data_IF_892003109380
#
_entry.id   IF_892003109380
#
_cell.length_a   1.000
_cell.length_b   1.000
_cell.length_c   1.000
_cell.angle_alpha   90.00
_cell.angle_beta   90.00
_cell.angle_gamma   90.00
#
_symmetry.space_group_name_H-M   'P 1'
#
loop_
_entity.id
_entity.type
_entity.pdbx_description
1 polymer ?
#
# COMPACT_ATOMS: atom_id res chain seq x y z
N UNK A 1 -21.86 4.60 15.07
CA UNK A 1 -20.72 3.65 16.01
C UNK A 1 -19.53 3.96 15.72
N UNK A 2 -18.76 4.48 16.78
CA UNK A 2 -16.96 4.48 16.58
C UNK A 2 -16.38 3.67 15.25
N UNK A 3 -15.29 3.99 14.52
CA UNK A 3 -14.81 3.25 13.10
C UNK A 3 -13.81 2.59 14.29
N UNK A 4 -14.01 1.00 13.76
CA UNK A 4 -12.41 0.36 14.50
C UNK A 4 -10.95 0.86 13.90
N UNK A 5 -9.75 1.11 15.30
CA UNK A 5 -8.52 1.42 14.82
C UNK A 5 -8.22 0.33 13.61
N UNK A 6 -7.26 0.62 13.11
CA UNK A 6 -6.83 -0.81 12.08
C UNK A 6 -5.30 -0.54 12.35
N UNK A 7 -4.62 -1.78 11.93
CA UNK A 7 -2.75 -1.56 12.29
C UNK A 7 -2.32 -1.16 11.01
N UNK A 8 -1.21 -0.23 10.96
CA UNK A 8 -0.66 0.00 9.93
C UNK A 8 0.19 -0.93 9.12
N UNK A 9 0.22 -1.88 9.73
CA UNK A 9 0.95 -3.16 9.33
C UNK A 9 -0.34 -4.12 8.39
N UNK A 10 -1.48 -4.15 8.77
CA UNK A 10 -2.06 -4.42 8.47
C UNK A 10 -2.74 -3.89 6.68
N UNK A 11 -2.52 -2.44 7.11
CA UNK A 11 -2.66 -1.64 5.87
C UNK A 11 -2.06 -1.85 5.00
N UNK A 12 -0.06 -2.00 5.01
CA UNK A 12 0.79 -2.37 4.25
C UNK A 12 0.39 -3.23 3.54
N UNK A 13 -0.09 -4.23 4.17
CA UNK A 13 -0.28 -5.32 3.89
C UNK A 13 -1.51 -5.57 2.71
N UNK A 14 -2.49 -4.72 2.92
CA UNK A 14 -3.36 -4.69 1.72
C UNK A 14 -2.80 -4.15 0.46
N UNK A 15 -1.92 -2.55 0.73
CA UNK A 15 -1.32 -2.04 -0.77
C UNK A 15 -0.50 -3.35 -1.23
N UNK A 16 0.38 -4.05 -0.80
CA UNK A 16 1.28 -4.72 -1.14
C UNK A 16 0.12 -5.91 -1.56
N UNK A 17 -1.04 -6.42 -1.32
CA UNK A 17 -2.32 -7.34 -2.38
C UNK A 17 -2.14 -6.22 -3.66
N UNK A 18 -2.56 -5.07 -3.06
CA UNK A 18 -2.90 -4.60 -4.94
C UNK A 18 -2.22 -4.45 -5.65
N UNK A 19 -0.91 -4.08 -5.30
CA UNK A 19 0.61 -4.24 -6.12
C UNK A 19 0.86 -5.56 -6.76
N UNK A 20 1.02 -6.39 -5.69
CA UNK A 20 0.72 -7.95 -6.33
C UNK A 20 -0.21 -8.70 -7.68
N UNK A 21 -1.52 -7.84 -7.08
CA UNK A 21 -2.58 -7.99 -7.64
C UNK A 21 -2.83 -7.34 -9.18
N UNK A 22 -1.77 -6.59 -9.50
CA UNK A 22 -1.92 -5.17 -10.25
C UNK A 22 -2.97 -4.54 -10.49
N UNK A 23 -3.78 -3.75 -9.66
CA UNK A 23 -4.70 -3.10 -9.73
C UNK A 23 -4.23 -1.70 -10.58
N UNK A 24 -5.45 -1.87 -11.47
CA UNK A 24 -5.31 -0.33 -12.44
C UNK A 24 -5.73 1.21 -11.29
N UNK A 25 -5.87 1.68 -12.22
CA UNK A 25 -6.28 3.40 -11.82
C UNK A 25 -6.87 3.87 -12.38
N UNK A 26 -8.25 4.21 -11.74
CA UNK A 26 -9.42 4.57 -12.56
C UNK A 26 -9.69 6.30 -11.14
N UNK A 27 -10.10 7.04 -11.69
CA UNK A 27 -10.24 8.05 -11.18
C UNK A 27 -12.10 8.07 -10.31
N UNK A 28 -12.13 7.89 -8.90
CA UNK A 28 -13.05 7.62 -8.26
C UNK A 28 -13.32 5.79 -7.90
N UNK A 29 -12.36 5.45 -8.03
CA UNK A 29 -11.88 4.20 -7.48
C UNK A 29 -12.07 3.80 -5.91
N UNK A 30 -12.51 3.01 -5.95
CA UNK A 30 -12.25 2.17 -4.45
C UNK A 30 -12.34 0.65 -4.14
N UNK A 31 -11.72 0.22 -5.09
CA UNK A 31 -11.37 -1.45 -5.33
C UNK A 31 -12.29 -2.03 -6.00
N UNK A 32 -13.75 -1.53 -6.71
CA UNK A 32 -14.10 -2.19 -7.52
C UNK A 32 -13.14 -2.63 -8.56
N UNK A 33 -14.24 -3.90 -9.55
CA UNK A 33 -13.43 -4.41 -10.64
C UNK A 33 -14.48 -3.00 -11.61
N UNK A 34 -13.49 -2.58 -12.68
CA UNK A 34 -13.59 -1.73 -13.50
C UNK A 34 -14.50 -2.63 -15.21
N UNK A 35 -15.44 -2.21 -15.36
CA UNK A 35 -16.32 -2.97 -16.21
C UNK A 35 -16.16 -2.46 -17.52
N UNK A 36 -16.53 -3.35 -18.54
CA UNK A 36 -16.59 -2.58 -20.18
C UNK A 36 -17.46 -1.48 -20.59
N UNK A 37 -19.08 -1.85 -19.43
CA UNK A 37 -19.77 -0.19 -19.29
C UNK A 37 -19.51 0.74 -18.87
N UNK A 38 -18.26 0.72 -18.14
CA UNK A 38 -17.81 1.67 -16.96
C UNK A 38 -16.64 2.19 -17.97
N UNK A 39 -15.63 1.68 -19.10
CA UNK A 39 -15.41 2.06 -19.10
C UNK A 39 -15.70 2.88 -20.75
N UNK A 40 -17.07 2.09 -21.49
CA UNK A 40 -17.64 2.76 -22.68
C UNK A 40 -18.09 3.94 -21.88
N UNK A 41 -18.67 4.34 -20.63
CA UNK A 41 -18.81 5.43 -20.19
C UNK A 41 -18.51 6.22 -19.74
N UNK A 42 -17.26 6.54 -19.45
CA UNK A 42 -16.21 6.96 -19.36
C UNK A 42 -16.39 8.57 -20.06
N UNK A 43 -16.13 9.37 -19.20
CA UNK A 43 -16.08 10.98 -19.59
C UNK A 43 -14.48 11.66 -19.54
N UNK A 44 -14.01 11.21 -18.65
CA UNK A 44 -12.69 11.67 -18.47
C UNK A 44 -11.27 11.27 -19.52
N UNK A 45 -10.51 12.02 -20.02
CA UNK A 45 -9.95 12.13 -20.96
C UNK A 45 -9.00 11.06 -20.54
N UNK A 46 -8.38 10.17 -19.30
CA UNK A 46 -7.30 9.64 -19.07
C UNK A 46 -8.15 8.53 -18.81
N UNK A 47 -9.31 8.40 -18.73
CA UNK A 47 -10.04 6.50 -18.37
C UNK A 47 -10.46 6.33 -20.08
N UNK A 48 -10.90 7.78 -21.03
CA UNK A 48 -11.26 7.15 -22.50
C UNK A 48 -10.03 6.29 -22.81
N UNK A 49 -8.32 7.36 -22.61
CA UNK A 49 -7.23 6.85 -23.33
C UNK A 49 -6.68 5.76 -22.86
N UNK A 50 -6.46 5.15 -21.32
CA UNK A 50 -5.57 4.38 -20.52
C UNK A 50 -6.77 3.21 -19.99
N UNK A 51 -7.67 3.53 -19.86
CA UNK A 51 -8.93 2.53 -19.03
C UNK A 51 -8.68 1.56 -19.43
N UNK A 52 -8.89 0.82 -20.94
CA UNK A 52 -9.40 -0.43 -21.11
C UNK A 52 -8.21 -1.27 -20.73
N UNK A 53 -7.37 -1.02 -20.40
CA UNK A 53 -6.43 -1.47 -20.04
C UNK A 53 -6.63 -2.46 -18.69
N UNK A 54 -7.71 -1.79 -17.78
CA UNK A 54 -8.39 -1.93 -16.34
C UNK A 54 -9.35 -2.83 -16.61
N UNK A 55 -10.39 -2.82 -18.02
CA UNK A 55 -11.44 -3.65 -17.92
C UNK A 55 -11.28 -5.41 -17.37
N UNK A 56 -12.14 -5.36 -16.27
CA UNK A 56 -11.89 -6.79 -15.90
C UNK A 56 -10.90 -7.21 -14.41
N UNK A 57 -10.11 -5.42 -13.99
CA UNK A 57 -9.38 -5.85 -12.92
C UNK A 57 -9.92 -4.97 -11.91
N UNK A 58 -9.31 -5.67 -11.13
CA UNK A 58 -9.95 -3.94 -9.48
C UNK A 58 -9.19 -2.96 -9.71
N UNK A 59 -9.57 -1.76 -9.38
CA UNK A 59 -8.94 -0.27 -9.56
C UNK A 59 -9.57 0.57 -8.34
N UNK A 60 -8.12 1.29 -8.04
CA UNK A 60 -8.62 2.47 -7.39
C UNK A 60 -8.02 3.73 -7.49
N UNK A 61 -8.06 4.73 -6.87
CA UNK A 61 -7.45 6.16 -7.14
C UNK A 61 -6.56 6.51 -6.12
N UNK A 62 -6.00 7.54 -5.83
CA UNK A 62 -4.49 7.62 -4.78
C UNK A 62 -4.77 7.54 -3.45
N UNK A 63 -6.52 8.21 -2.97
CA UNK A 63 -7.12 7.93 -2.13
C UNK A 63 -7.80 6.65 -1.61
N UNK A 64 -8.67 6.93 -2.69
CA UNK A 64 -9.78 4.84 -2.80
C UNK A 64 -8.87 3.91 -2.65
N UNK A 65 -7.50 3.82 -2.69
CA UNK A 65 -7.33 2.48 -2.34
C UNK A 65 -6.71 2.50 -0.63
N UNK A 66 -6.60 3.73 0.15
CA UNK A 66 -7.17 3.98 1.66
C UNK A 66 -8.03 3.78 2.39
N UNK A 67 -9.39 4.83 1.57
CA UNK A 67 -10.49 4.19 1.50
C UNK A 67 -11.04 2.90 1.58
N UNK A 68 -10.55 1.75 0.43
CA UNK A 68 -10.68 0.86 0.49
C UNK A 68 -10.21 -0.23 1.26
N UNK A 69 -8.56 -0.04 1.81
CA UNK A 69 -7.94 -0.76 2.47
C UNK A 69 -8.51 -0.71 4.13
N UNK A 70 -8.64 0.92 4.61
CA UNK A 70 -9.60 1.16 5.86
C UNK A 70 -10.57 0.01 6.01
N UNK A 71 -11.68 0.30 5.41
CA UNK A 71 -13.15 -0.80 4.74
C UNK A 71 -13.03 -1.63 4.94
N UNK A 72 -11.88 -2.72 4.72
CA UNK A 72 -11.50 -4.11 4.33
C UNK A 72 -11.06 -5.15 6.20
N UNK A 73 -10.57 -3.34 7.09
CA UNK A 73 -10.08 -3.75 8.02
C UNK A 73 -11.09 -3.75 9.39
N UNK A 74 -12.43 -2.87 8.72
CA UNK A 74 -13.55 -2.68 9.94
C UNK A 74 -12.82 -1.21 10.15
N UNK A 75 -11.88 -0.57 9.43
CA UNK A 75 -12.14 0.82 10.06
C UNK A 75 -12.67 1.98 9.06
N UNK A 76 -12.45 2.98 8.68
CA UNK A 76 -12.86 4.16 8.42
C UNK A 76 -11.40 5.34 7.58
N UNK A 77 -11.31 5.58 6.24
CA UNK A 77 -10.68 6.55 5.59
C UNK A 77 -11.35 7.31 4.56
N UNK A 78 -11.72 8.50 4.86
CA UNK A 78 -11.72 9.45 3.59
C UNK A 78 -11.53 8.92 2.64
N UNK A 79 -12.51 8.82 1.61
CA UNK A 79 -11.88 9.26 -0.04
C UNK A 79 -11.33 10.63 -0.67
N UNK A 80 -10.41 11.08 -0.16
CA UNK A 80 -9.99 12.52 -0.46
C UNK A 80 -8.43 13.38 0.27
N UNK A 81 -7.30 12.98 -0.76
CA UNK A 81 -5.88 13.24 -0.28
C UNK A 81 -6.05 14.49 0.49
N UNK A 82 -6.85 15.97 0.01
CA UNK A 82 -6.54 17.40 0.67
C UNK A 82 -7.66 16.65 2.15
N UNK A 83 -8.38 16.04 2.11
CA UNK A 83 -9.27 15.77 3.60
C UNK A 83 -8.43 15.10 4.15
N UNK A 84 -7.84 13.80 3.80
CA UNK A 84 -6.98 13.11 4.92
C UNK A 84 -6.17 13.80 5.10
N UNK A 85 -5.59 14.87 4.77
CA UNK A 85 -4.05 15.78 5.48
C UNK A 85 -5.06 16.17 6.34
N UNK A 86 -6.33 17.54 6.17
CA UNK A 86 -6.72 18.58 6.99
C UNK A 86 -7.31 17.79 8.19
N UNK A 87 -8.42 16.80 7.75
CA UNK A 87 -8.96 15.91 8.88
C UNK A 87 -8.98 14.85 9.65
N UNK A 88 -7.82 14.07 8.96
CA UNK A 88 -7.54 12.22 9.42
C UNK A 88 -5.60 12.74 9.90
N UNK A 89 -5.29 13.70 9.66
CA UNK A 89 -3.71 13.37 9.99
C UNK A 89 -3.70 13.88 11.49
N UNK A 90 -3.43 13.12 12.40
CA UNK A 90 -3.08 12.97 13.91
C UNK A 90 -1.94 13.20 14.27
N UNK A 91 -0.60 13.16 13.54
CA UNK A 91 0.62 13.82 13.15
C UNK A 91 0.77 14.22 11.48
N UNK A 92 2.03 14.97 11.47
CA UNK A 92 2.16 15.12 10.19
C UNK A 92 3.13 16.16 9.80
N UNK A 93 3.89 16.48 8.76
CA UNK A 93 4.92 17.69 8.62
C UNK A 93 5.45 17.48 7.17
N UNK A 94 6.85 18.10 6.86
CA UNK A 94 7.47 18.35 5.35
C UNK A 94 8.16 16.80 5.54
N UNK A 95 8.61 16.35 4.29
CA UNK A 95 9.75 15.52 3.54
C UNK A 95 10.52 16.14 2.76
N UNK A 96 11.76 15.78 3.27
CA UNK A 96 12.86 16.32 2.57
C UNK A 96 13.94 15.34 1.84
N UNK A 97 14.18 14.55 0.75
CA UNK A 97 14.91 13.47 0.55
C UNK A 97 14.67 12.51 0.90
N UNK A 98 13.05 12.35 1.59
CA UNK A 98 12.81 10.88 1.50
C UNK A 98 12.78 10.60 3.14
N UNK A 99 13.47 12.05 4.60
CA UNK A 99 13.44 11.88 5.62
C UNK A 99 12.42 12.99 6.19
N UNK A 100 12.24 12.71 7.06
CA UNK A 100 11.28 13.87 8.04
C UNK A 100 12.28 14.79 8.55
N UNK A 101 11.49 15.89 8.49
CA UNK A 101 12.11 17.05 8.39
C UNK A 101 12.47 17.21 10.39
N UNK A 102 11.74 16.62 11.05
CA UNK A 102 11.51 16.73 12.51
C UNK A 102 12.46 15.53 12.96
N UNK A 103 13.54 15.12 12.29
CA UNK A 103 14.67 14.08 12.30
C UNK A 103 13.53 12.66 13.08
N UNK A 104 12.88 12.41 13.07
CA UNK A 104 12.03 11.41 13.56
C UNK A 104 12.17 10.42 12.09
N UNK A 105 11.95 8.85 12.58
CA UNK A 105 11.85 7.88 11.42
C UNK A 105 10.51 8.15 11.28
N UNK A 106 10.54 7.50 9.51
CA UNK A 106 9.54 7.43 8.75
C UNK A 106 8.26 6.40 8.88
N UNK A 107 7.45 5.63 9.66
CA UNK A 107 6.92 4.53 10.05
C UNK A 107 5.95 3.83 9.01
N UNK A 108 6.65 2.92 8.47
CA UNK A 108 5.83 1.63 7.42
C UNK A 108 3.73 2.29 7.87
N UNK A 109 3.43 2.38 7.02
CA UNK A 109 2.02 2.59 7.24
C UNK A 109 1.46 4.18 6.91
N UNK A 110 2.48 5.12 7.20
CA UNK A 110 2.05 6.31 7.43
C UNK A 110 2.27 7.08 5.90
N UNK A 111 0.82 7.51 5.41
CA UNK A 111 0.37 8.27 4.03
C UNK A 111 1.57 9.46 3.74
N UNK A 112 2.05 9.37 2.82
CA UNK A 112 2.72 10.76 2.33
C UNK A 112 2.34 11.32 1.07
N UNK A 113 2.33 12.38 0.86
CA UNK A 113 1.58 13.05 0.00
C UNK A 113 2.62 13.87 -1.04
N UNK A 114 2.40 14.23 -2.21
CA UNK A 114 2.48 15.03 -3.00
C UNK A 114 1.68 16.53 -3.40
N UNK A 115 2.29 17.58 -3.20
CA UNK A 115 1.92 18.89 -2.91
C UNK A 115 1.91 19.96 -4.55
N UNK A 116 1.71 20.91 -4.61
CA UNK A 116 1.08 22.07 -5.49
C UNK A 116 0.94 23.12 -5.18
N UNK A 117 1.61 24.21 -4.35
CA UNK A 117 1.22 24.79 -3.24
C UNK A 117 0.31 24.23 -2.19
N UNK A 118 -0.63 24.53 -1.67
CA UNK A 118 -1.77 24.13 -0.68
C UNK A 118 -2.95 22.86 -1.26
N UNK A 119 -2.41 22.42 -2.26
CA UNK A 119 -3.17 21.22 -3.09
C UNK A 119 -2.57 20.25 -2.26
N UNK A 120 -3.09 19.27 -2.00
CA UNK A 120 -1.93 17.77 -1.76
C UNK A 120 -2.66 16.44 -2.80
N UNK A 121 -2.29 16.97 -4.30
CA UNK A 121 -3.11 16.31 -5.20
C UNK A 121 -2.93 14.45 -5.61
N UNK A 122 -1.86 14.15 -4.40
CA UNK A 122 -1.73 12.88 -4.73
C UNK A 122 -1.08 12.37 -3.37
N UNK A 123 -1.32 11.01 -3.12
CA UNK A 123 -1.31 10.67 -1.70
C UNK A 123 -0.66 8.98 -2.09
N UNK A 124 0.18 8.32 -1.36
CA UNK A 124 0.69 6.72 -0.90
C UNK A 124 0.71 6.12 0.03
N UNK A 125 1.53 5.31 0.62
CA UNK A 125 1.30 4.66 1.50
C UNK A 125 2.68 4.28 1.83
N UNK A 126 3.20 4.52 2.42
CA UNK A 126 4.83 3.98 3.18
C UNK A 126 5.15 2.81 2.98
N UNK A 127 5.91 2.03 2.97
CA UNK A 127 6.11 0.56 2.92
C UNK A 127 6.95 0.18 4.05
N UNK A 128 7.76 0.80 4.11
CA UNK A 128 9.29 1.07 5.03
C UNK A 128 10.39 0.77 3.33
N UNK A 129 11.43 0.75 3.73
CA UNK A 129 12.85 0.45 3.06
C UNK A 129 12.79 1.93 1.62
N UNK A 130 12.41 2.87 2.12
CA UNK A 130 11.95 3.91 1.11
C UNK A 130 11.46 4.07 -0.08
N UNK A 131 10.29 2.96 0.34
CA UNK A 131 9.34 2.19 -0.60
C UNK A 131 8.44 3.29 -0.39
N UNK A 132 7.23 3.62 -1.60
CA UNK A 132 6.00 3.74 -1.35
C UNK A 132 4.91 2.87 -2.55
N UNK A 133 4.05 2.44 -1.89
CA UNK A 133 2.77 1.93 -3.05
C UNK A 133 1.93 3.13 -3.21
N UNK A 134 1.44 3.51 -4.37
CA UNK A 134 0.52 4.30 -4.60
C UNK A 134 -0.41 4.06 -5.88
N UNK A 135 -1.48 4.13 -6.31
CA UNK A 135 -2.56 4.19 -7.53
C UNK A 135 -2.07 5.76 -8.29
N UNK A 136 -1.50 5.04 -8.94
CA UNK A 136 -0.32 6.59 -9.50
C UNK A 136 -0.78 7.30 -10.52
N UNK A 137 -1.74 6.73 -11.63
CA UNK A 137 -2.36 7.32 -12.35
C UNK A 137 -3.08 6.32 -13.68
N UNK A 138 -3.81 6.53 -14.30
CA UNK A 138 -4.78 5.60 -15.33
C UNK A 138 -4.20 4.70 -16.21
N UNK A 139 -2.80 5.19 -16.72
CA UNK A 139 -1.48 5.03 -17.55
C UNK A 139 -0.99 3.63 -16.36
N UNK A 140 -0.33 3.83 -15.44
CA UNK A 140 -0.11 2.91 -14.41
C UNK A 140 -0.45 1.91 -13.79
N UNK A 141 -1.51 2.25 -13.38
CA UNK A 141 -2.26 1.47 -12.49
C UNK A 141 -1.77 1.51 -10.41
N UNK A 142 -1.39 0.41 -10.04
CA UNK A 142 -0.88 0.51 -8.51
C UNK A 142 0.34 0.23 -8.84
N UNK A 143 1.73 0.99 -8.29
CA UNK A 143 2.69 0.64 -8.57
C UNK A 143 3.47 1.18 -7.47
N UNK A 144 4.99 0.82 -6.96
CA UNK A 144 6.00 0.92 -6.15
C UNK A 144 7.00 2.35 -6.71
N UNK A 145 6.88 3.21 -5.69
CA UNK A 145 8.17 4.05 -5.97
C UNK A 145 9.12 4.82 -4.76
N UNK A 146 9.77 5.93 -4.93
CA UNK A 146 10.44 5.75 -3.98
C UNK A 146 10.31 6.94 -3.34
N UNK A 147 10.16 7.19 -1.91
CA UNK A 147 10.24 7.99 -0.86
C UNK A 147 10.51 9.18 -1.18
N UNK A 148 12.07 9.60 -1.90
CA UNK A 148 12.54 11.06 -2.10
C UNK A 148 11.76 11.77 -2.85
N UNK A 149 10.88 11.16 -3.32
CA UNK A 149 9.92 12.32 -4.44
C UNK A 149 8.69 13.19 -3.96
N UNK A 150 8.37 12.52 -2.67
CA UNK A 150 7.55 12.59 -1.86
C UNK A 150 8.03 13.94 -0.95
N UNK A 151 6.70 15.14 -0.76
CA UNK A 151 6.54 16.07 -0.16
C UNK A 151 6.38 16.18 1.41
N UNK A 152 5.35 15.60 1.94
CA UNK A 152 4.83 15.47 3.42
C UNK A 152 4.66 14.26 3.47
N UNK A 153 4.30 14.35 4.93
CA UNK A 153 3.84 12.68 5.54
C UNK A 153 2.32 13.20 6.51
N UNK A 154 1.86 12.24 6.61
CA UNK A 154 1.09 12.21 7.68
C UNK A 154 0.56 10.63 8.54
N UNK A 155 1.04 10.64 10.06
CA UNK A 155 0.36 9.36 10.70
C UNK A 155 -1.33 9.65 10.48
N UNK A 156 -2.05 8.75 10.15
CA UNK A 156 -3.72 9.07 9.96
C UNK A 156 -3.93 8.57 11.80
N UNK A 157 -5.45 9.30 11.59
CA UNK A 157 -5.71 8.81 12.75
C UNK A 157 -6.64 7.69 12.57
N UNK A 158 -7.20 7.10 13.93
CA UNK A 158 -7.72 5.40 13.61
C UNK A 158 -7.07 4.96 13.40
N UNK A 159 -5.13 4.50 13.18
CA UNK A 159 -4.22 3.91 12.88
C UNK A 159 -3.60 3.64 13.88
N UNK A 160 -3.07 2.25 14.38
CA UNK A 160 -2.05 2.01 14.91
C UNK A 160 -0.80 1.65 14.57
N UNK A 161 0.26 2.63 14.49
CA UNK A 161 1.21 2.48 13.97
C UNK A 161 2.34 1.83 15.72
N UNK A 162 3.11 0.33 15.01
CA UNK A 162 4.38 0.03 15.91
C UNK A 162 5.08 0.83 16.80
N UNK A 163 5.15 0.44 17.71
CA UNK A 163 6.69 1.27 18.90
C UNK A 163 7.61 1.25 17.86
N UNK A 164 8.33 2.32 18.26
CA UNK A 164 9.56 3.03 17.68
C UNK A 164 11.00 1.28 17.74
N UNK A 165 10.53 0.39 17.38
CA UNK A 165 11.67 -0.88 17.15
C UNK A 165 12.54 -0.36 16.02
N UNK A 166 13.64 -0.20 16.30
CA UNK A 166 15.10 0.02 15.21
C UNK A 166 14.80 -1.26 13.87
N UNK A 167 14.65 -1.11 13.26
CA UNK A 167 14.58 -1.75 11.78
C UNK A 167 15.16 -2.93 11.70
N UNK A 168 13.75 -4.11 11.97
CA UNK A 168 14.29 -5.64 12.02
C UNK A 168 14.27 -5.89 10.81
N UNK A 169 15.59 -6.72 10.46
CA UNK A 169 15.83 -6.99 8.94
C UNK A 169 14.75 -8.06 8.67
N UNK A 170 13.83 -7.67 7.36
CA UNK A 170 12.77 -8.87 6.94
C UNK A 170 12.74 -10.09 7.00
N UNK A 171 11.83 -10.72 7.85
CA UNK A 171 12.15 -11.92 7.89
C UNK A 171 12.32 -12.51 6.70
N UNK A 172 13.49 -13.05 6.18
CA UNK A 172 13.87 -14.44 5.43
C UNK A 172 13.08 -15.37 5.34
N UNK A 173 12.06 -16.16 4.47
CA UNK A 173 11.16 -17.20 4.40
C UNK A 173 11.99 -18.44 4.97
N UNK A 174 11.69 -19.34 6.32
CA UNK A 174 12.64 -20.06 6.70
C UNK A 174 12.55 -21.50 5.55
N UNK A 175 14.14 -22.07 5.02
CA UNK A 175 13.93 -22.80 4.07
C UNK A 175 13.26 -24.17 5.13
N UNK A 176 12.11 -25.11 4.21
CA UNK A 176 11.51 -26.08 4.71
C UNK A 176 12.60 -27.01 5.42
N UNK A 177 12.44 -27.44 6.58
CA UNK A 177 13.19 -28.48 7.25
C UNK A 177 12.96 -29.75 6.50
N UNK A 178 14.37 -30.06 6.07
CA UNK A 178 14.32 -31.41 5.57
C UNK A 178 14.70 -32.21 6.47
N UNK A 179 14.22 -32.87 7.52
CA UNK A 179 14.46 -34.13 8.36
C UNK A 179 14.41 -35.25 7.80
N UNK A 180 15.97 -35.72 7.78
CA UNK A 180 16.61 -36.49 7.08
C UNK A 180 16.22 -37.46 8.45
N UNK A 181 15.70 -38.75 8.13
CA UNK A 181 15.80 -39.28 9.27
C UNK A 181 16.40 -40.56 9.18
N UNK A 182 17.61 -41.14 10.04
CA UNK A 182 18.84 -41.81 10.13
C UNK A 182 17.70 -43.47 10.38
N UNK A 183 17.66 -44.15 10.15
CA UNK A 183 17.63 -45.58 10.13
C UNK A 183 17.58 -46.34 9.13
N UNK A 184 18.44 -47.16 8.75
CA UNK A 184 18.85 -48.90 9.16
C UNK A 184 19.77 -49.30 7.52
N UNK A 185 20.37 -49.78 8.96
CA UNK A 185 21.82 -50.04 8.55
C UNK A 185 21.55 -51.47 9.16
N UNK A 186 22.03 -52.42 8.28
CA UNK A 186 21.77 -54.02 8.68
C UNK A 186 21.64 -55.06 8.04
N UNK A 187 22.21 -55.28 6.90
CA UNK A 187 23.13 -56.52 7.56
C UNK A 187 23.07 -57.64 6.88
N UNK A 188 24.23 -58.39 6.05
CA UNK A 188 23.87 -59.20 5.55
C UNK A 188 24.14 -60.13 4.24
N UNK A 189 25.76 -60.08 4.11
CA UNK A 189 26.77 -61.74 3.74
C UNK A 189 26.03 -62.27 2.55
N UNK A 190 27.13 -62.22 1.75
CA UNK A 190 27.70 -63.40 0.84
C UNK A 190 27.41 -64.83 1.07
N UNK A 191 27.40 -65.99 0.61
CA UNK A 191 28.33 -66.09 -1.14
C UNK A 191 27.72 -66.77 -2.24
N UNK A 192 28.34 -67.05 -2.92
CA UNK A 192 28.80 -67.99 -4.27
C UNK A 192 28.57 -67.39 -5.18
#
# INVERSE_FOLDING_TARGET
MASKTVSAAEVVALFRRALAEKWGYIWGGTGQIHTQRAQDSATRAQTIRYGQQWVGRRVADCSGLFYWAYKQLGGYMYHGSNTMWRKYAAAKGALQGGKRTDGQPLKPGTAVFLTKGSDRHHVGLYVGDGKVIEAKGTAYGVVESKITRWNEWAELTGTSYAADTPDSPADTPAAPNTTENPADAQGGASPL
#
